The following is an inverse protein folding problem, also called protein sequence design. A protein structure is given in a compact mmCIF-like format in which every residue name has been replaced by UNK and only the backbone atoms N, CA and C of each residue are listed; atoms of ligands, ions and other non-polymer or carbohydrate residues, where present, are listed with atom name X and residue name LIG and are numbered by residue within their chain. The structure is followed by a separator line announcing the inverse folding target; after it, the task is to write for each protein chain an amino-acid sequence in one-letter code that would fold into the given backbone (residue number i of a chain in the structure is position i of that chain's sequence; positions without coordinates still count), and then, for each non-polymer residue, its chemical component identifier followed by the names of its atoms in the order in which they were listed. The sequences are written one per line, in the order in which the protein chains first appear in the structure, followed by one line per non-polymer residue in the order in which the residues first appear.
data_IF_724427508739
#
_entry.id   IF_724427508739
#
_cell.length_a   1.000
_cell.length_b   1.000
_cell.length_c   1.000
_cell.angle_alpha   90.00
_cell.angle_beta   90.00
_cell.angle_gamma   90.00
#
_symmetry.space_group_name_H-M   'P 1'
#
loop_
_entity.id
_entity.type
_entity.pdbx_description
1 polymer ?
#
# COMPACT_ATOMS: atom_id res chain seq x y z
N UNK A 1 -62.76 -12.62 70.38
CA UNK A 1 -61.66 -11.32 70.88
C UNK A 1 -60.58 -11.32 69.88
N UNK A 2 -60.50 -10.61 68.30
CA UNK A 2 -59.25 -10.72 67.46
C UNK A 2 -58.09 -9.96 67.97
N UNK A 3 -57.06 -10.63 68.08
CA UNK A 3 -55.70 -9.23 68.56
C UNK A 3 -55.40 -9.04 67.14
N UNK A 4 -55.39 -7.34 66.95
CA UNK A 4 -54.76 -7.27 65.63
C UNK A 4 -53.24 -7.01 66.15
N UNK A 5 -52.16 -7.25 65.32
CA UNK A 5 -51.17 -6.94 65.50
C UNK A 5 -50.50 -6.32 64.46
N UNK A 6 -50.36 -5.37 65.01
CA UNK A 6 -49.55 -3.54 63.78
C UNK A 6 -48.36 -3.62 63.59
N UNK A 7 -48.29 -4.47 62.09
CA UNK A 7 -46.45 -4.40 61.51
C UNK A 7 -46.37 -2.93 61.48
N UNK A 8 -45.48 -2.23 62.33
CA UNK A 8 -44.51 -1.00 61.66
C UNK A 8 -43.46 -1.47 60.73
N UNK A 9 -43.52 -1.11 59.12
CA UNK A 9 -42.41 -1.26 58.32
C UNK A 9 -41.82 -0.19 58.26
N UNK A 10 -40.61 -0.48 58.34
CA UNK A 10 -39.92 0.76 58.47
C UNK A 10 -38.78 0.81 57.25
N UNK A 11 -39.41 1.54 56.58
CA UNK A 11 -38.63 1.73 55.29
C UNK A 11 -37.40 2.38 55.01
N UNK A 12 -36.58 1.78 55.30
CA UNK A 12 -34.91 2.47 55.46
C UNK A 12 -34.81 3.11 53.98
N UNK A 13 -35.10 4.59 53.14
CA UNK A 13 -34.56 4.79 52.19
C UNK A 13 -33.40 5.30 52.41
N UNK A 14 -32.48 4.19 51.68
CA UNK A 14 -30.81 4.54 51.47
C UNK A 14 -30.57 4.88 50.18
N UNK A 15 -30.18 6.72 50.64
CA UNK A 15 -29.79 7.22 49.53
C UNK A 15 -28.42 6.68 49.11
N UNK A 16 -28.54 6.15 48.25
CA UNK A 16 -27.33 5.73 46.92
C UNK A 16 -26.85 7.12 46.34
N UNK A 17 -26.41 7.40 47.24
CA UNK A 17 -25.62 8.84 45.75
C UNK A 17 -24.50 7.80 45.13
N UNK A 18 -24.83 8.09 43.50
CA UNK A 18 -24.15 7.89 42.42
C UNK A 18 -23.41 8.35 42.70
N UNK A 19 -22.13 8.67 43.01
CA UNK A 19 -21.21 9.38 42.30
C UNK A 19 -20.37 9.05 40.89
N UNK A 20 -21.24 9.64 39.82
CA UNK A 20 -20.99 9.68 38.36
C UNK A 20 -19.42 10.08 38.75
N UNK A 21 -18.43 9.18 39.08
CA UNK A 21 -17.00 9.26 38.53
C UNK A 21 -16.95 10.06 37.03
N UNK A 22 -17.17 11.24 36.70
CA UNK A 22 -17.07 11.65 34.94
C UNK A 22 -15.42 11.69 35.16
N UNK A 23 -14.71 10.51 34.50
CA UNK A 23 -13.36 10.26 34.31
C UNK A 23 -13.59 11.28 33.16
N UNK A 24 -13.37 12.63 33.05
CA UNK A 24 -12.95 13.99 31.77
C UNK A 24 -11.86 13.04 30.89
N UNK A 25 -12.59 12.30 30.14
CA UNK A 25 -11.31 11.85 28.97
C UNK A 25 -10.97 12.95 28.44
N UNK A 26 -9.77 13.25 29.04
CA UNK A 26 -8.84 14.31 28.66
C UNK A 26 -9.20 14.09 27.27
N UNK A 27 -9.73 15.63 26.54
CA UNK A 27 -9.95 15.85 25.38
C UNK A 27 -8.47 15.68 24.66
N UNK A 28 -8.34 15.10 23.33
CA UNK A 28 -7.26 15.62 22.99
C UNK A 28 -6.78 17.41 22.37
N UNK A 29 -5.48 17.29 22.28
CA UNK A 29 -5.46 18.71 21.91
C UNK A 29 -5.30 18.64 20.39
N UNK A 30 -5.11 19.96 19.45
CA UNK A 30 -4.89 19.74 17.78
C UNK A 30 -3.57 19.28 18.42
N UNK A 31 -2.26 19.94 18.87
CA UNK A 31 -1.18 19.94 18.90
C UNK A 31 -0.88 18.21 19.48
N UNK A 32 -1.37 17.50 19.82
CA UNK A 32 -0.87 16.46 19.83
C UNK A 32 -1.78 15.50 18.90
N UNK A 33 -2.47 15.77 18.36
CA UNK A 33 -2.86 14.91 16.69
C UNK A 33 -2.14 15.79 15.89
N UNK A 34 -1.12 16.94 16.12
CA UNK A 34 -0.23 17.16 15.25
C UNK A 34 1.50 16.36 15.11
N UNK A 35 1.32 16.40 16.26
CA UNK A 35 2.67 15.28 16.40
C UNK A 35 2.44 13.46 15.66
N UNK A 36 1.22 13.04 15.96
CA UNK A 36 0.35 11.90 15.91
C UNK A 36 1.24 11.99 14.07
N UNK A 37 0.34 13.32 13.14
CA UNK A 37 0.54 13.67 11.67
C UNK A 37 1.77 13.17 11.27
N UNK A 38 2.55 14.28 12.11
CA UNK A 38 3.79 14.80 11.93
C UNK A 38 4.97 13.27 11.94
N UNK A 39 4.94 11.97 12.73
CA UNK A 39 5.55 11.16 12.67
C UNK A 39 5.14 9.75 11.41
N UNK A 40 3.74 10.35 11.01
CA UNK A 40 3.30 9.44 9.98
C UNK A 40 4.42 10.28 8.81
N UNK A 41 4.34 11.50 8.27
CA UNK A 41 5.28 12.04 7.38
C UNK A 41 6.63 11.44 7.83
N UNK A 42 7.09 11.81 8.45
CA UNK A 42 8.66 11.28 9.17
C UNK A 42 8.69 9.57 8.31
N UNK A 43 7.56 8.84 9.35
CA UNK A 43 7.94 7.95 8.09
C UNK A 43 8.22 7.34 7.40
N UNK A 44 6.78 8.06 6.55
CA UNK A 44 7.10 7.80 4.99
C UNK A 44 8.01 8.59 4.09
N UNK A 45 8.36 9.66 4.55
CA UNK A 45 9.62 10.28 4.03
C UNK A 45 10.84 9.90 3.91
N UNK A 46 11.12 8.88 4.87
CA UNK A 46 12.22 7.44 5.33
C UNK A 46 12.02 6.49 4.98
N UNK A 47 10.55 5.79 4.41
CA UNK A 47 10.19 4.65 4.02
C UNK A 47 9.11 4.55 2.62
N UNK A 48 9.58 4.53 1.49
CA UNK A 48 9.45 4.72 0.64
C UNK A 48 7.96 3.59 0.12
N UNK A 49 8.98 2.50 0.38
CA UNK A 49 8.24 1.10 0.08
C UNK A 49 6.83 0.95 0.62
N UNK A 50 5.89 1.55 1.18
CA UNK A 50 4.95 0.97 1.60
C UNK A 50 4.11 1.85 0.45
N UNK A 51 3.45 0.75 -0.43
CA UNK A 51 2.53 1.79 -1.60
C UNK A 51 0.77 1.48 -1.43
N UNK A 52 0.90 0.60 0.27
CA UNK A 52 -1.12 0.91 0.89
C UNK A 52 -1.18 2.37 1.21
N UNK A 53 -0.35 2.96 1.03
CA UNK A 53 -0.39 4.27 2.25
C UNK A 53 -0.93 5.40 0.82
N UNK A 54 -1.91 5.83 1.08
CA UNK A 54 -2.70 6.97 0.47
C UNK A 54 -2.34 8.69 0.65
N UNK A 55 -3.26 8.36 2.05
CA UNK A 55 -2.87 9.83 2.61
C UNK A 55 -3.11 10.24 4.08
N UNK A 56 -2.93 11.31 4.86
CA UNK A 56 -3.14 11.64 6.10
C UNK A 56 -3.73 12.81 6.44
N UNK A 57 -4.55 13.64 7.15
CA UNK A 57 -4.60 15.06 7.87
C UNK A 57 -5.01 14.88 9.29
N UNK A 58 -5.13 15.99 9.34
CA UNK A 58 -5.93 16.71 10.55
C UNK A 58 -7.15 16.37 10.84
N UNK A 59 -8.41 15.85 10.87
CA UNK A 59 -9.38 16.46 11.36
C UNK A 59 -9.51 17.35 12.23
N UNK A 60 -9.69 18.38 12.49
CA UNK A 60 -9.76 18.85 13.91
C UNK A 60 -11.48 19.05 14.44
N UNK A 61 -12.33 18.87 13.83
CA UNK A 61 -13.99 18.79 13.81
C UNK A 61 -13.86 17.48 14.54
N UNK A 62 -13.78 15.95 13.93
CA UNK A 62 -13.84 15.20 14.56
C UNK A 62 -12.47 14.87 15.73
N UNK A 63 -11.68 15.46 16.03
CA UNK A 63 -10.31 15.08 16.93
C UNK A 63 -9.55 14.24 16.85
N UNK A 64 -9.16 13.39 15.38
CA UNK A 64 -8.61 12.49 15.17
C UNK A 64 -7.84 12.85 13.82
N UNK A 65 -6.79 11.92 13.46
CA UNK A 65 -5.97 12.07 12.44
C UNK A 65 -6.02 10.68 11.53
N UNK A 66 -6.77 11.26 10.62
CA UNK A 66 -7.67 10.44 9.11
C UNK A 66 -6.32 10.01 8.25
N UNK A 67 -6.22 8.89 8.43
CA UNK A 67 -5.45 7.84 6.96
C UNK A 67 -5.89 7.19 6.40
N UNK A 68 -5.99 7.36 4.99
CA UNK A 68 -5.97 6.66 4.13
C UNK A 68 -4.76 5.46 3.88
N UNK A 69 -5.97 4.03 3.28
CA UNK A 69 -4.91 2.71 3.06
C UNK A 69 -5.87 2.62 1.99
N UNK A 70 -5.22 2.16 0.73
CA UNK A 70 -5.18 1.21 -0.53
C UNK A 70 -6.26 0.29 0.00
N UNK A 71 -5.77 -0.51 0.70
CA UNK A 71 -6.33 -1.80 1.25
C UNK A 71 -6.32 -1.73 2.65
N UNK A 72 -7.56 -1.46 2.82
CA UNK A 72 -8.14 -0.82 4.58
C UNK A 72 -8.46 -2.08 5.21
N UNK A 73 -7.91 -2.89 5.28
CA UNK A 73 -8.29 -4.80 5.72
C UNK A 73 -7.99 -4.24 7.26
N UNK A 74 -8.41 -5.50 8.41
CA UNK A 74 -7.60 -5.32 9.89
C UNK A 74 -6.12 -5.25 9.72
N UNK A 75 -6.09 -6.39 8.67
CA UNK A 75 -4.61 -6.82 8.46
C UNK A 75 -3.09 -5.62 8.60
N UNK A 76 -3.92 -5.08 7.39
CA UNK A 76 -2.98 -3.85 6.92
C UNK A 76 -3.02 -2.23 8.09
N UNK A 77 -4.16 -2.02 8.65
CA UNK A 77 -4.40 -0.93 9.86
C UNK A 77 -3.57 -1.85 11.09
N UNK A 78 -3.65 -2.87 11.06
CA UNK A 78 -2.61 -3.98 12.08
C UNK A 78 -1.13 -3.40 12.27
N UNK A 79 -0.70 -3.69 10.97
CA UNK A 79 0.79 -3.77 10.39
C UNK A 79 1.12 -2.11 10.92
N UNK A 80 -0.28 -0.71 10.19
CA UNK A 80 0.33 0.25 10.65
C UNK A 80 0.22 0.87 11.47
N UNK A 81 -0.28 0.11 12.69
CA UNK A 81 -0.49 0.50 14.23
C UNK A 81 0.73 -0.06 14.47
N UNK A 82 1.24 -1.08 14.46
CA UNK A 82 2.30 -1.77 14.50
C UNK A 82 3.95 -0.63 14.59
N UNK A 83 3.88 -0.75 13.05
CA UNK A 83 5.34 0.03 12.39
C UNK A 83 5.27 1.03 12.47
N UNK A 84 4.25 2.13 11.80
CA UNK A 84 4.27 3.42 11.67
C UNK A 84 3.78 4.24 13.12
N UNK A 85 2.67 4.15 13.73
CA UNK A 85 2.41 4.90 14.98
C UNK A 85 1.08 4.05 15.41
N UNK A 86 1.13 3.67 17.01
CA UNK A 86 -0.07 3.26 17.38
C UNK A 86 -1.22 4.55 18.10
N UNK A 87 -1.89 4.50 17.74
CA UNK A 87 -2.79 5.92 18.96
C UNK A 87 -4.27 5.22 18.25
N UNK A 88 -5.24 6.00 19.41
CA UNK A 88 -6.69 5.62 19.49
C UNK A 88 -7.40 6.50 18.83
N UNK A 89 -6.53 7.80 18.64
CA UNK A 89 -6.76 8.66 17.53
C UNK A 89 -6.83 8.89 16.15
N UNK A 90 -6.19 7.68 15.44
CA UNK A 90 -5.98 7.47 14.07
C UNK A 90 -7.28 6.73 13.76
N UNK A 91 -7.73 7.36 12.85
CA UNK A 91 -9.14 6.75 11.91
C UNK A 91 -9.05 6.41 10.67
N UNK A 92 -8.82 5.08 10.18
CA UNK A 92 -8.69 4.50 9.39
C UNK A 92 -9.84 4.37 7.90
N UNK A 93 -9.40 5.10 6.73
CA UNK A 93 -10.53 5.36 5.59
C UNK A 93 -9.70 4.37 4.74
N UNK A 94 -11.01 4.16 3.56
CA UNK A 94 -10.58 4.02 2.20
C UNK A 94 -9.82 4.92 1.71
N UNK A 95 -8.69 4.69 0.92
CA UNK A 95 -7.74 5.63 0.17
C UNK A 95 -8.23 5.06 -1.42
N UNK A 96 -7.45 5.89 -1.94
CA UNK A 96 -7.18 5.21 -3.51
C UNK A 96 -5.36 5.90 -3.54
N UNK A 97 -4.97 4.88 -4.53
CA UNK A 97 -3.88 4.67 -5.35
C UNK A 97 -3.88 6.36 -5.64
N UNK A 98 -3.14 6.97 -5.03
CA UNK A 98 -2.69 8.63 -5.29
C UNK A 98 -2.28 8.63 -6.96
N UNK A 99 -3.41 9.07 -7.86
CA UNK A 99 -3.08 8.71 -9.24
C UNK A 99 -2.42 10.27 -9.45
N UNK A 100 -1.08 10.10 -9.59
CA UNK A 100 -0.33 11.46 -10.02
C UNK A 100 -0.41 11.71 -11.28
N UNK A 101 -1.16 11.24 -11.84
CA UNK A 101 -1.18 10.79 -13.79
C UNK A 101 -0.20 10.34 -14.23
N UNK A 102 0.43 8.97 -13.41
CA UNK A 102 1.42 8.21 -14.40
C UNK A 102 0.86 7.40 -14.59
N UNK A 103 1.13 7.17 -15.86
CA UNK A 103 1.03 5.82 -16.86
C UNK A 103 1.61 5.02 -17.49
N UNK A 104 1.58 4.15 -17.07
CA UNK A 104 3.08 2.73 -17.27
C UNK A 104 2.96 2.76 -18.52
N UNK A 105 1.76 2.23 -19.20
CA UNK A 105 1.62 1.86 -20.48
C UNK A 105 2.42 3.41 -21.44
N UNK A 106 1.94 5.11 -21.22
CA UNK A 106 2.39 5.80 -21.63
C UNK A 106 3.83 6.05 -22.26
N UNK A 107 4.44 5.61 -20.47
CA UNK A 107 5.81 6.14 -20.12
C UNK A 107 6.91 4.88 -21.01
N UNK A 108 6.40 3.90 -20.55
CA UNK A 108 6.93 2.71 -21.98
C UNK A 108 6.61 3.15 -23.44
N UNK A 109 5.77 3.57 -23.77
CA UNK A 109 5.84 3.92 -25.41
C UNK A 109 6.14 4.95 -25.67
N UNK A 110 6.59 6.18 -24.88
CA UNK A 110 7.91 7.35 -24.80
C UNK A 110 9.18 6.67 -25.29
N UNK A 111 9.61 5.61 -24.38
CA UNK A 111 10.91 5.26 -24.38
C UNK A 111 11.00 4.49 -25.81
N UNK A 112 9.91 3.61 -25.90
CA UNK A 112 9.91 3.16 -27.18
C UNK A 112 10.02 3.82 -28.38
N UNK A 113 9.59 4.34 -28.33
CA UNK A 113 8.57 5.94 -29.88
C UNK A 113 10.29 6.62 -30.08
N UNK A 114 10.53 7.21 -28.75
CA UNK A 114 11.72 8.54 -28.80
C UNK A 114 13.36 8.02 -28.81
N UNK A 115 13.70 6.88 -29.51
CA UNK A 115 14.80 6.05 -29.59
C UNK A 115 15.37 6.36 -30.43
N UNK A 116 16.55 5.84 -30.81
CA UNK A 116 16.95 6.03 -32.49
C UNK A 116 16.73 5.37 -33.03
N UNK A 117 16.26 5.40 -33.83
CA UNK A 117 15.52 4.15 -35.25
C UNK A 117 16.45 3.75 -35.82
N UNK A 118 17.38 3.89 -35.72
CA UNK A 118 18.63 2.69 -36.42
C UNK A 118 19.22 2.00 -35.05
N UNK A 119 18.89 1.80 -34.72
CA UNK A 119 19.55 0.84 -32.85
C UNK A 119 19.12 -0.50 -33.02
N UNK A 120 19.15 -1.43 -32.98
CA UNK A 120 18.67 -2.55 -31.96
C UNK A 120 19.47 -2.81 -30.63
N UNK A 121 19.89 -1.71 -29.99
CA UNK A 121 19.86 -1.86 -28.55
C UNK A 121 19.07 -1.52 -27.93
N UNK A 122 18.67 -2.04 -27.10
CA UNK A 122 17.36 -1.12 -26.24
C UNK A 122 17.86 -0.19 -25.03
N UNK A 123 19.18 0.08 -24.59
CA UNK A 123 19.44 0.30 -23.63
C UNK A 123 19.77 1.90 -24.37
N UNK A 124 20.05 2.05 -25.56
CA UNK A 124 20.11 3.32 -26.58
C UNK A 124 18.48 4.13 -25.90
N UNK A 125 17.46 3.26 -26.28
CA UNK A 125 15.96 3.91 -26.28
C UNK A 125 16.28 4.01 -25.04
N UNK A 126 16.21 3.70 -23.92
CA UNK A 126 16.29 4.08 -22.10
C UNK A 126 16.70 5.08 -22.03
N UNK A 127 18.43 5.02 -22.06
CA UNK A 127 19.15 6.32 -22.04
C UNK A 127 18.49 7.29 -22.79
N UNK A 128 17.75 7.56 -24.36
CA UNK A 128 17.30 8.58 -24.84
C UNK A 128 15.92 9.31 -23.79
N UNK A 129 15.02 8.39 -22.73
CA UNK A 129 14.48 8.19 -22.21
C UNK A 129 14.64 8.21 -20.75
N UNK A 130 15.62 7.90 -20.19
CA UNK A 130 15.88 7.92 -18.81
C UNK A 130 15.01 8.44 -18.06
N UNK A 131 14.76 9.97 -17.96
CA UNK A 131 13.32 10.12 -17.22
C UNK A 131 12.18 9.28 -16.96
N UNK A 132 11.89 9.21 -17.86
CA UNK A 132 10.42 7.71 -18.07
C UNK A 132 10.72 6.48 -17.44
N UNK A 133 11.95 5.96 -17.79
CA UNK A 133 12.18 4.84 -17.14
C UNK A 133 12.44 4.92 -15.84
N UNK A 134 13.75 6.04 -15.18
CA UNK A 134 13.45 6.07 -14.08
C UNK A 134 12.30 6.52 -12.80
N UNK A 135 11.06 7.00 -13.76
CA UNK A 135 9.60 7.57 -12.57
C UNK A 135 9.25 6.00 -13.18
N UNK A 136 9.23 5.11 -14.20
CA UNK A 136 8.59 3.67 -14.34
C UNK A 136 9.36 2.87 -12.81
N UNK A 137 10.42 3.08 -12.58
CA UNK A 137 10.73 2.15 -10.90
C UNK A 137 11.04 3.05 -9.98
N UNK A 138 10.28 4.26 -10.06
CA UNK A 138 10.09 4.82 -8.67
C UNK A 138 8.19 4.36 -8.97
N UNK A 139 7.57 4.23 -9.59
CA UNK A 139 6.61 3.35 -9.50
C UNK A 139 6.38 2.18 -9.56
N UNK A 140 7.13 1.60 -8.76
CA UNK A 140 7.53 -0.12 -8.87
C UNK A 140 6.33 -1.29 -8.85
N UNK A 141 5.53 -0.62 -8.43
CA UNK A 141 4.37 -1.57 -8.00
C UNK A 141 3.73 -1.63 -9.39
N UNK A 142 3.06 -0.48 -9.82
CA UNK A 142 2.18 -0.37 -10.70
C UNK A 142 3.15 -0.72 -12.54
N UNK A 143 4.50 -0.64 -12.09
CA UNK A 143 5.39 -1.28 -13.46
C UNK A 143 5.30 -2.17 -13.77
N UNK A 144 5.67 -3.24 -11.96
CA UNK A 144 5.70 -4.48 -12.30
C UNK A 144 4.37 -5.10 -12.89
N UNK A 145 3.18 -5.10 -12.25
CA UNK A 145 1.73 -5.57 -12.86
C UNK A 145 1.36 -5.51 -14.03
N UNK A 146 1.91 -4.32 -14.25
CA UNK A 146 1.18 -3.62 -15.64
C UNK A 146 1.90 -4.71 -16.34
N UNK A 147 3.75 -4.52 -16.18
CA UNK A 147 5.11 -5.10 -17.66
C UNK A 147 4.89 -6.63 -17.14
N UNK A 148 4.52 -6.88 -16.39
CA UNK A 148 4.09 -8.84 -16.12
C UNK A 148 2.79 -9.63 -16.88
N UNK A 149 2.00 -8.26 -16.64
CA UNK A 149 0.68 -8.87 -16.98
C UNK A 149 0.65 -8.60 -18.78
N UNK A 150 1.17 -7.46 -19.14
CA UNK A 150 1.56 -7.39 -20.71
C UNK A 150 2.57 -8.60 -21.25
N UNK A 151 3.38 -9.08 -20.77
CA UNK A 151 4.42 -9.90 -21.03
C UNK A 151 3.32 -11.38 -21.10
N UNK A 152 2.66 -11.80 -19.81
CA UNK A 152 2.04 -12.94 -19.57
C UNK A 152 1.09 -12.89 -21.22
N UNK A 153 0.33 -12.01 -20.86
CA UNK A 153 -0.95 -11.66 -22.05
C UNK A 153 -0.61 -11.49 -23.71
N UNK A 154 0.61 -10.96 -24.07
CA UNK A 154 0.60 -11.38 -25.24
C UNK A 154 1.97 -12.38 -25.54
N UNK A 155 2.36 -12.99 -24.57
CA UNK A 155 3.25 -14.29 -24.47
C UNK A 155 4.86 -13.79 -25.26
N UNK A 156 5.44 -12.26 -24.39
CA UNK A 156 6.64 -11.93 -24.71
C UNK A 156 6.99 -10.91 -26.10
N UNK A 157 5.37 -11.23 -27.27
CA UNK A 157 5.48 -11.27 -28.34
C UNK A 157 5.78 -9.75 -29.09
N UNK A 158 5.96 -8.50 -28.39
CA UNK A 158 6.10 -7.05 -28.68
C UNK A 158 7.29 -6.72 -28.89
N UNK A 159 8.23 -7.37 -29.08
CA UNK A 159 9.89 -7.34 -29.54
C UNK A 159 10.39 -6.16 -28.68
N UNK A 160 10.84 -4.97 -29.17
CA UNK A 160 11.65 -4.12 -28.18
C UNK A 160 10.63 -3.49 -26.70
N UNK A 161 9.35 -3.21 -27.00
CA UNK A 161 8.61 -3.39 -25.86
C UNK A 161 8.30 -4.35 -24.93
N UNK A 162 8.32 -5.21 -24.74
CA UNK A 162 8.33 -6.75 -24.02
C UNK A 162 9.81 -6.92 -23.53
N UNK A 163 10.65 -6.17 -24.71
CA UNK A 163 12.53 -6.52 -23.52
C UNK A 163 12.22 -5.21 -22.74
N UNK A 164 11.78 -4.32 -23.05
CA UNK A 164 12.11 -3.06 -22.11
C UNK A 164 10.72 -3.35 -20.60
N UNK A 165 10.01 -4.28 -20.68
CA UNK A 165 8.76 -4.81 -19.68
C UNK A 165 9.98 -5.76 -18.89
N UNK A 166 10.42 -6.65 -19.76
CA UNK A 166 11.08 -8.08 -19.26
C UNK A 166 12.62 -7.03 -18.09
N UNK A 167 13.21 -6.21 -19.07
CA UNK A 167 14.07 -5.31 -17.92
C UNK A 167 13.54 -4.48 -16.55
N UNK A 168 12.68 -3.79 -16.93
CA UNK A 168 11.44 -3.12 -15.58
C UNK A 168 11.47 -4.01 -14.69
N UNK A 169 10.81 -5.20 -15.09
CA UNK A 169 10.60 -6.59 -14.04
C UNK A 169 11.71 -7.46 -13.22
N UNK A 170 12.81 -7.26 -14.05
CA UNK A 170 13.97 -7.91 -13.68
C UNK A 170 14.77 -7.06 -12.39
N UNK A 171 14.71 -5.50 -12.74
CA UNK A 171 15.44 -4.40 -12.01
C UNK A 171 14.49 -4.42 -10.69
N UNK A 172 13.09 -4.37 -10.83
CA UNK A 172 12.19 -4.14 -9.72
C UNK A 172 12.10 -5.43 -8.95
N UNK A 173 11.57 -6.69 -9.13
CA UNK A 173 11.96 -7.83 -8.49
C UNK A 173 13.38 -8.74 -8.27
N UNK A 174 13.79 -7.92 -7.18
CA UNK A 174 14.97 -8.84 -6.59
C UNK A 174 14.96 -9.67 -6.11
N UNK A 175 14.11 -10.56 -5.63
CA UNK A 175 13.70 -11.94 -5.57
C UNK A 175 13.87 -13.45 -7.05
N UNK A 176 13.96 -12.47 -8.19
CA UNK A 176 14.37 -13.50 -9.58
C UNK A 176 15.20 -12.57 -10.57
N UNK A 177 16.55 -12.77 -10.35
CA UNK A 177 17.70 -12.28 -11.04
C UNK A 177 18.01 -13.37 -12.33
N UNK A 178 17.73 -13.04 -13.53
CA UNK A 178 18.37 -13.77 -14.46
C UNK A 178 18.64 -13.07 -15.65
N UNK A 179 20.01 -13.40 -16.07
CA UNK A 179 20.29 -12.37 -17.64
C UNK A 179 20.05 -13.40 -18.71
N UNK A 180 18.82 -12.99 -19.05
CA UNK A 180 18.13 -12.78 -20.95
C UNK A 180 18.34 -12.45 -21.78
N UNK A 181 18.50 -12.99 -23.08
CA UNK A 181 18.87 -12.77 -24.29
C UNK A 181 17.15 -12.09 -24.93
N UNK A 182 15.67 -12.19 -24.73
CA UNK A 182 14.84 -12.15 -24.94
C UNK A 182 13.85 -12.14 -24.16
N UNK A 183 12.81 -11.18 -24.12
CA UNK A 183 12.01 -10.98 -22.97
C UNK A 183 10.89 -12.36 -22.94
N UNK A 184 10.99 -13.35 -24.09
CA UNK A 184 10.53 -14.96 -24.14
C UNK A 184 11.56 -15.52 -22.90
N UNK A 185 12.71 -15.11 -23.07
CA UNK A 185 13.36 -16.09 -22.63
C UNK A 185 13.52 -15.60 -20.84
N UNK A 186 13.17 -14.37 -20.53
CA UNK A 186 13.11 -13.51 -18.94
C UNK A 186 11.66 -14.65 -18.51
N UNK A 187 10.44 -14.69 -19.16
CA UNK A 187 9.18 -15.04 -19.28
C UNK A 187 9.36 -16.48 -18.92
N UNK A 188 10.25 -16.90 -19.79
CA UNK A 188 9.83 -18.71 -19.52
C UNK A 188 10.51 -18.72 -18.44
N UNK A 189 11.85 -18.59 -18.38
CA UNK A 189 12.49 -18.57 -16.71
C UNK A 189 11.69 -18.44 -15.64
N UNK A 190 11.28 -16.81 -15.67
CA UNK A 190 10.41 -17.08 -14.55
C UNK A 190 9.27 -17.39 -14.18
N UNK A 191 8.57 -18.46 -15.36
CA UNK A 191 7.30 -19.31 -15.10
C UNK A 191 7.80 -20.52 -14.36
N UNK A 192 9.32 -20.91 -14.95
CA UNK A 192 9.78 -22.13 -14.38
C UNK A 192 10.19 -21.93 -12.55
N UNK A 193 10.93 -20.64 -12.42
CA UNK A 193 11.21 -20.18 -11.05
C UNK A 193 10.09 -20.00 -10.10
N UNK A 194 8.78 -19.46 -10.42
CA UNK A 194 7.64 -19.48 -9.75
C UNK A 194 7.11 -20.86 -9.71
N UNK A 195 7.55 -22.14 -10.32
CA UNK A 195 6.91 -23.57 -9.71
C UNK A 195 7.84 -23.62 -8.40
N UNK A 196 9.00 -24.04 -8.14
CA UNK A 196 10.09 -24.33 -7.93
C UNK A 196 10.19 -23.42 -6.06
N UNK A 197 10.11 -22.10 -6.33
CA UNK A 197 10.02 -21.37 -4.66
C UNK A 197 9.18 -21.15 -4.02
N UNK A 198 9.64 -21.49 -3.07
CA UNK A 198 8.29 -21.37 -1.74
C UNK A 198 8.77 -20.03 -1.37
N UNK A 199 9.57 -18.61 -1.48
CA UNK A 199 9.84 -17.68 -1.21
C UNK A 199 9.74 -16.57 -1.66
N UNK A 200 8.20 -16.52 -2.02
CA UNK A 200 7.40 -15.02 -3.31
C UNK A 200 7.62 -14.06 -2.52
N UNK A 201 8.28 -12.87 -3.31
CA UNK A 201 7.90 -11.85 -3.01
C UNK A 201 5.99 -11.38 -3.63
N UNK A 202 6.08 -10.15 -3.01
CA UNK A 202 4.58 -9.77 -3.32
C UNK A 202 4.37 -9.57 -5.20
N UNK A 203 5.39 -9.65 -5.90
CA UNK A 203 5.54 -9.34 -7.60
C UNK A 203 5.14 -10.76 -7.45
N UNK A 204 5.98 -11.71 -7.51
CA UNK A 204 5.74 -12.94 -7.94
C UNK A 204 4.13 -13.60 -7.55
N UNK A 205 3.84 -13.32 -6.12
CA UNK A 205 2.34 -13.68 -5.42
C UNK A 205 1.03 -12.93 -6.70
N UNK A 206 1.61 -11.79 -7.33
CA UNK A 206 0.94 -11.30 -8.27
C UNK A 206 0.81 -11.83 -9.69
N UNK A 207 2.18 -12.19 -10.06
CA UNK A 207 2.36 -12.95 -10.99
C UNK A 207 1.93 -14.28 -11.29
N UNK A 208 1.95 -14.91 -10.21
CA UNK A 208 0.95 -16.35 -9.68
C UNK A 208 -0.55 -16.13 -10.03
N UNK A 209 -1.10 -15.21 -9.46
CA UNK A 209 -2.68 -14.87 -9.90
C UNK A 209 -2.88 -14.70 -11.68
N UNK A 210 -2.34 -14.14 -12.06
CA UNK A 210 -2.39 -13.83 -14.07
C UNK A 210 -2.05 -15.60 -14.29
N UNK A 211 -1.08 -16.43 -13.72
CA UNK A 211 -0.87 -17.78 -14.61
C UNK A 211 -1.87 -18.92 -13.76
N UNK A 212 -3.33 -18.44 -13.51
CA UNK A 212 -4.44 -19.49 -13.04
C UNK A 212 -4.98 -19.12 -13.43
#
# INVERSE_FOLDING_TARGET
MKRIILVFSVIFLGIITITTGCSREKNVSIDELNKINDKIIEYFQTHDKYSNFSYNYVDESNLVVVVGLVDNSKEEQSWFKKNVVDSKYIKFEQGEHYNDGFDVAKNIDIIVNNGPQMSSNPFDYIKTSQKEYDELLEHSKETFEYSIGDLIETNAGNGLKSYIEALLCSEINDNFKYDFESANDYLDHYKEFLKDDNRFSQYDEYAITLLK
#
